data_IF_957932800049
#
_entry.id   IF_957932800049
#
_cell.length_a   1.000
_cell.length_b   1.000
_cell.length_c   1.000
_cell.angle_alpha   90.00
_cell.angle_beta   90.00
_cell.angle_gamma   90.00
#
_symmetry.space_group_name_H-M   'P 1'
#
loop_
_entity.id
_entity.type
_entity.pdbx_description
1 polymer ?
#
# COMPACT_ATOMS: atom_id res chain seq x y z
N UNK A 1 -18.49 26.13 12.70
CA UNK A 1 -16.57 26.18 12.84
C UNK A 1 -16.19 24.76 12.14
N UNK A 2 -15.53 25.21 10.80
CA UNK A 2 -14.96 23.75 10.17
C UNK A 2 -13.83 23.14 10.91
N UNK A 3 -13.89 22.23 11.13
CA UNK A 3 -12.63 21.19 12.00
C UNK A 3 -11.28 21.12 10.80
N UNK A 4 -10.80 22.10 10.91
CA UNK A 4 -9.15 22.00 9.71
C UNK A 4 -8.71 21.12 10.57
N UNK A 5 -9.14 19.56 9.86
CA UNK A 5 -8.13 18.31 10.15
C UNK A 5 -7.05 18.89 9.23
N UNK A 6 -5.57 19.26 9.96
CA UNK A 6 -4.43 19.73 9.30
C UNK A 6 -4.16 18.06 8.72
N UNK A 7 -4.04 18.73 6.98
CA UNK A 7 -3.25 17.83 6.12
C UNK A 7 -1.56 17.70 6.92
N UNK A 8 -1.24 16.14 6.75
CA UNK A 8 -0.14 16.30 7.78
C UNK A 8 1.10 16.78 6.71
N UNK A 9 2.71 16.70 7.80
CA UNK A 9 3.39 16.97 6.96
C UNK A 9 4.13 16.74 6.11
N UNK A 10 3.96 15.40 5.23
CA UNK A 10 4.02 14.68 4.23
C UNK A 10 3.48 15.22 2.94
N UNK A 11 4.55 15.50 2.11
CA UNK A 11 3.51 16.28 0.29
C UNK A 11 2.86 15.26 0.02
N UNK A 12 1.61 15.85 -0.16
CA UNK A 12 0.70 14.69 -1.01
C UNK A 12 1.35 14.42 -2.71
N UNK A 13 2.39 15.12 -3.16
CA UNK A 13 3.17 14.83 -4.23
C UNK A 13 3.82 13.91 -4.51
N UNK A 14 4.28 12.74 -4.72
CA UNK A 14 4.38 11.63 -5.04
C UNK A 14 3.48 9.95 -4.50
N UNK A 15 2.58 10.03 -4.31
CA UNK A 15 1.20 10.05 -3.23
C UNK A 15 1.28 8.91 -4.59
N UNK A 16 0.99 7.29 -4.65
CA UNK A 16 0.16 6.65 -5.59
C UNK A 16 -1.39 6.04 -5.30
N UNK A 17 -1.88 6.81 -6.23
CA UNK A 17 -3.20 6.17 -6.14
C UNK A 17 -4.20 6.00 -7.64
N UNK A 18 -5.14 5.83 -7.53
CA UNK A 18 -5.71 4.90 -8.78
C UNK A 18 -6.69 5.88 -9.24
N UNK A 19 -6.66 6.25 -10.26
CA UNK A 19 -7.96 7.16 -10.74
C UNK A 19 -9.07 6.42 -11.84
N UNK A 20 -10.32 6.53 -12.15
CA UNK A 20 -10.88 6.46 -12.81
C UNK A 20 -10.74 6.56 -14.32
N UNK A 21 -10.67 5.52 -15.26
CA UNK A 21 -10.09 6.15 -16.85
C UNK A 21 -12.13 6.07 -17.56
N UNK A 22 -11.97 6.93 -18.86
CA UNK A 22 -13.23 6.83 -19.03
C UNK A 22 -14.12 5.50 -19.73
N UNK A 23 -13.15 4.44 -19.40
CA UNK A 23 -13.58 2.98 -20.05
C UNK A 23 -14.33 2.48 -18.49
N UNK A 24 -14.02 3.15 -17.50
CA UNK A 24 -14.61 2.55 -15.91
C UNK A 24 -13.25 1.82 -15.51
N UNK A 25 -12.51 1.86 -15.97
CA UNK A 25 -11.35 1.09 -15.18
C UNK A 25 -10.64 2.18 -14.34
N UNK A 26 -9.90 1.35 -13.18
CA UNK A 26 -9.41 2.43 -12.18
C UNK A 26 -7.33 1.54 -13.20
N UNK A 27 -6.80 2.99 -13.33
CA UNK A 27 -5.65 3.21 -13.74
C UNK A 27 -4.61 3.67 -12.43
N UNK A 28 -3.39 3.09 -12.39
CA UNK A 28 -2.53 3.32 -10.96
C UNK A 28 -1.91 4.82 -11.48
N UNK A 29 -1.72 5.83 -10.77
CA UNK A 29 -0.69 6.95 -11.23
C UNK A 29 0.04 7.36 -9.80
N UNK A 30 0.53 8.42 -9.82
CA UNK A 30 1.17 9.62 -9.05
C UNK A 30 0.71 10.81 -8.81
N UNK A 31 0.60 11.25 -7.87
CA UNK A 31 0.01 12.82 -7.42
C UNK A 31 1.57 13.75 -8.33
N UNK A 32 1.14 14.71 -9.34
CA UNK A 32 2.58 15.48 -8.89
C UNK A 32 2.03 16.77 -9.49
N UNK A 33 0.96 17.37 -9.00
CA UNK A 33 0.57 18.52 -8.59
C UNK A 33 -0.66 18.60 -8.14
N UNK A 34 -0.96 19.58 -7.36
CA UNK A 34 -2.17 20.07 -6.55
C UNK A 34 -2.48 21.09 -6.95
N UNK A 35 -3.57 22.20 -6.80
CA UNK A 35 -4.32 23.03 -7.20
C UNK A 35 -5.52 23.77 -6.69
N UNK A 36 -5.73 24.45 -5.70
CA UNK A 36 -7.16 24.65 -5.19
C UNK A 36 -8.06 25.57 -6.44
N UNK A 37 -8.91 24.92 -6.72
CA UNK A 37 -9.73 25.51 -7.42
C UNK A 37 -10.66 26.84 -6.63
N UNK A 38 -11.47 27.55 -7.96
CA UNK A 38 -12.26 28.43 -7.57
C UNK A 38 -13.59 28.42 -5.78
N UNK A 39 -13.76 27.33 -5.59
CA UNK A 39 -14.46 26.76 -4.72
C UNK A 39 -13.78 25.93 -3.47
N UNK A 40 -12.59 26.83 -3.31
CA UNK A 40 -11.82 26.04 -2.14
C UNK A 40 -11.36 24.40 -2.26
N UNK A 41 -12.30 23.66 -3.38
CA UNK A 41 -11.45 22.25 -3.68
C UNK A 41 -10.44 21.92 -4.22
N UNK A 42 -10.00 20.95 -3.76
CA UNK A 42 -8.20 20.35 -3.72
C UNK A 42 -8.88 19.52 -5.17
N UNK A 43 -7.91 19.85 -6.26
CA UNK A 43 -7.84 19.09 -7.51
C UNK A 43 -6.22 18.54 -7.76
N UNK A 44 -6.36 17.50 -8.11
CA UNK A 44 -4.78 16.30 -7.99
C UNK A 44 -4.15 15.83 -9.53
N UNK A 45 -3.49 16.88 -9.71
CA UNK A 45 -3.01 16.40 -10.92
C UNK A 45 -2.54 14.70 -10.99
N UNK A 46 -2.87 13.89 -11.67
CA UNK A 46 -2.46 12.40 -11.79
C UNK A 46 -1.45 12.00 -12.92
N UNK A 47 0.01 11.46 -12.80
CA UNK A 47 0.44 10.84 -14.09
C UNK A 47 0.43 9.48 -13.68
N UNK A 48 0.26 8.85 -14.94
CA UNK A 48 -0.06 7.38 -15.10
C UNK A 48 1.52 7.26 -16.13
N UNK A 49 1.36 5.49 -16.19
CA UNK A 49 2.79 5.06 -16.47
C UNK A 49 3.17 5.47 -17.93
N UNK A 50 1.70 5.58 -18.90
CA UNK A 50 1.93 6.53 -20.60
C UNK A 50 2.38 7.52 -20.42
N UNK A 51 2.92 8.30 -19.22
CA UNK A 51 3.33 9.43 -18.99
C UNK A 51 2.04 10.79 -19.66
N UNK A 52 0.96 10.00 -19.94
CA UNK A 52 -0.41 11.04 -19.69
C UNK A 52 -0.58 11.59 -18.47
N UNK A 53 -1.35 12.79 -18.14
CA UNK A 53 -1.95 13.16 -16.88
C UNK A 53 -3.48 13.90 -16.66
N UNK A 54 -4.15 13.66 -16.18
CA UNK A 54 -5.21 14.45 -15.66
C UNK A 54 -5.64 14.30 -14.34
N UNK A 55 -6.52 15.78 -14.12
CA UNK A 55 -7.20 16.31 -13.25
C UNK A 55 -8.19 15.49 -12.31
N UNK A 56 -8.61 15.52 -11.14
CA UNK A 56 -9.05 14.75 -10.73
C UNK A 56 -9.53 15.37 -8.67
N UNK A 57 -10.93 15.24 -8.69
CA UNK A 57 -11.28 15.39 -6.99
C UNK A 57 -10.60 14.05 -6.10
N UNK A 58 -10.50 14.61 -4.96
CA UNK A 58 -9.77 13.79 -3.88
C UNK A 58 -11.17 12.72 -3.61
N UNK A 59 -12.42 12.95 -3.81
CA UNK A 59 -13.46 11.38 -3.80
C UNK A 59 -13.79 10.56 -5.12
N UNK A 60 -12.76 10.87 -6.38
CA UNK A 60 -12.67 9.92 -7.32
C UNK A 60 -11.57 9.23 -7.14
N UNK A 61 -10.38 9.89 -6.94
CA UNK A 61 -8.97 8.99 -6.22
C UNK A 61 -9.18 8.01 -5.26
N UNK A 62 -8.83 6.64 -5.30
CA UNK A 62 -8.53 5.32 -4.38
C UNK A 62 -6.97 5.53 -4.03
N UNK A 63 -6.99 5.33 -2.73
CA UNK A 63 -5.84 5.37 -1.70
C UNK A 63 -5.47 5.99 -0.51
N UNK A 64 -3.92 6.18 -0.08
CA UNK A 64 -4.09 6.08 0.95
C UNK A 64 -3.92 7.51 1.02
N UNK A 65 -5.08 7.92 2.35
CA UNK A 65 -5.28 9.62 2.11
C UNK A 65 -6.91 9.85 1.12
N UNK A 66 -6.94 8.97 0.30
CA UNK A 66 -8.17 9.41 -0.65
C UNK A 66 -9.50 8.21 -0.31
N UNK A 67 -10.50 8.08 -1.44
CA UNK A 67 -10.97 6.69 -1.06
C UNK A 67 -10.49 5.41 -0.92
N UNK A 68 -11.33 4.77 -0.36
CA UNK A 68 -11.09 3.04 -0.56
C UNK A 68 -11.61 2.75 -1.65
N UNK A 69 -11.41 1.36 -2.00
CA UNK A 69 -11.86 0.57 -2.59
C UNK A 69 -13.65 -0.27 -2.72
N UNK A 70 -14.38 0.51 -1.05
CA UNK A 70 -15.19 -0.33 -0.96
C UNK A 70 -16.38 0.94 -1.47
N UNK A 71 -17.60 -0.19 -2.08
CA UNK A 71 -18.73 0.42 -2.84
C UNK A 71 -18.29 0.72 -4.48
N UNK A 72 -17.43 0.26 -4.49
CA UNK A 72 -17.04 0.22 -5.99
C UNK A 72 -17.26 -0.79 -6.98
N UNK A 73 -17.65 -0.77 -7.88
CA UNK A 73 -18.59 -2.15 -8.98
C UNK A 73 -17.29 -1.72 -10.07
N UNK A 74 -16.27 -2.86 -9.57
CA UNK A 74 -15.03 -3.30 -10.50
C UNK A 74 -15.35 -3.92 -11.74
N UNK A 75 -14.80 -3.51 -12.77
CA UNK A 75 -15.17 -4.02 -14.09
C UNK A 75 -14.58 -5.06 -14.55
N UNK A 76 -14.77 -5.71 -15.33
CA UNK A 76 -13.92 -7.37 -16.08
C UNK A 76 -12.38 -6.24 -16.75
N UNK A 77 -11.63 -7.37 -17.06
CA UNK A 77 -9.74 -7.01 -16.99
C UNK A 77 -9.25 -6.09 -16.23
N UNK A 78 -10.05 -5.71 -14.88
CA UNK A 78 -9.66 -4.52 -13.99
C UNK A 78 -8.51 -5.36 -13.54
N UNK A 79 -7.19 -4.75 -13.40
CA UNK A 79 -6.09 -5.34 -12.76
C UNK A 79 -5.91 -4.75 -10.90
N UNK A 80 -5.80 -6.02 -10.25
CA UNK A 80 -6.15 -5.95 -9.47
C UNK A 80 -5.30 -6.57 -8.61
N UNK A 81 -5.18 -6.27 -6.71
CA UNK A 81 -3.79 -7.11 -5.89
C UNK A 81 -4.66 -7.98 -4.78
N UNK A 82 -4.27 -9.18 -4.75
CA UNK A 82 -4.98 -9.82 -3.35
C UNK A 82 -3.83 -10.71 -2.70
N UNK A 83 -4.27 -11.24 -1.49
CA UNK A 83 -3.59 -12.17 -1.10
C UNK A 83 -3.40 -13.83 -1.02
N UNK A 84 -2.95 -14.56 -1.88
CA UNK A 84 -3.38 -15.93 -1.76
C UNK A 84 -1.77 -16.67 -1.62
N UNK A 85 -1.98 -17.70 -0.82
CA UNK A 85 -1.64 -18.35 0.25
C UNK A 85 -0.23 -17.74 1.24
N UNK A 86 -0.48 -16.67 1.65
CA UNK A 86 0.50 -15.61 2.78
C UNK A 86 1.01 -14.96 1.53
N UNK A 87 1.03 -14.70 0.30
CA UNK A 87 1.73 -13.63 -0.72
C UNK A 87 0.87 -12.76 -1.41
N UNK A 88 1.49 -11.81 -1.58
CA UNK A 88 0.44 -11.09 -2.61
C UNK A 88 0.43 -11.18 -3.89
N UNK A 89 -0.67 -11.27 -4.67
CA UNK A 89 -0.30 -12.13 -6.29
C UNK A 89 -1.36 -10.59 -7.03
N UNK A 90 -0.89 -10.31 -8.23
CA UNK A 90 -1.62 -9.77 -9.04
C UNK A 90 -2.68 -10.63 -10.13
N UNK A 91 -3.79 -10.19 -10.56
CA UNK A 91 -4.50 -10.57 -11.28
C UNK A 91 -5.61 -9.64 -11.81
N UNK A 92 -6.52 -10.53 -12.85
CA UNK A 92 -7.52 -9.11 -13.69
C UNK A 92 -8.85 -9.92 -13.00
N UNK A 93 -9.55 -8.49 -12.92
CA UNK A 93 -11.04 -9.14 -12.92
C UNK A 93 -12.04 -9.82 -13.87
N UNK A 94 -12.80 -10.78 -13.53
CA UNK A 94 -13.65 -11.60 -14.50
C UNK A 94 -14.84 -11.17 -14.30
N UNK A 95 -14.92 -11.49 -13.24
CA UNK A 95 -16.65 -10.55 -13.18
C UNK A 95 -16.34 -10.28 -11.38
N UNK A 96 -17.45 -9.34 -11.47
CA UNK A 96 -18.15 -8.90 -10.17
C UNK A 96 -19.71 -8.70 -9.78
N UNK A 97 -19.67 -9.48 -8.48
CA UNK A 97 -21.33 -10.18 -8.13
C UNK A 97 -21.51 -8.87 -7.12
N UNK A 98 -21.98 -7.99 -7.48
CA UNK A 98 -22.55 -6.63 -7.11
C UNK A 98 -23.56 -6.97 -5.70
N UNK A 99 -24.50 -7.90 -5.55
CA UNK A 99 -25.18 -8.57 -4.48
C UNK A 99 -24.72 -8.88 -3.50
N UNK A 100 -23.82 -9.88 -3.72
CA UNK A 100 -22.78 -10.67 -2.81
C UNK A 100 -21.51 -10.04 -2.27
N UNK A 101 -21.22 -8.96 -3.21
CA UNK A 101 -19.86 -8.08 -3.05
C UNK A 101 -18.76 -8.87 -2.79
N UNK A 102 -18.38 -10.41 -4.09
CA UNK A 102 -17.54 -11.33 -4.39
C UNK A 102 -16.91 -10.56 -5.61
N UNK A 103 -15.33 -10.73 -5.96
CA UNK A 103 -15.49 -10.30 -7.30
C UNK A 103 -14.41 -11.84 -7.42
N UNK A 104 -14.90 -12.02 -8.56
CA UNK A 104 -14.00 -13.34 -9.69
C UNK A 104 -12.68 -12.75 -10.06
N UNK A 105 -11.44 -13.66 -9.63
CA UNK A 105 -10.16 -12.73 -10.30
C UNK A 105 -9.49 -14.03 -10.95
N UNK A 106 -8.64 -13.96 -12.16
CA UNK A 106 -8.08 -14.81 -12.89
C UNK A 106 -6.58 -13.93 -12.27
N UNK A 107 -5.41 -15.07 -12.26
CA UNK A 107 -4.50 -15.06 -12.01
C UNK A 107 -3.55 -15.95 -12.98
N UNK A 108 -2.56 -15.57 -13.54
CA UNK A 108 -2.00 -16.10 -14.58
C UNK A 108 -0.63 -16.05 -13.92
N UNK A 109 0.33 -16.69 -14.28
CA UNK A 109 1.93 -17.47 -14.45
C UNK A 109 2.26 -15.89 -14.87
N UNK A 110 3.41 -15.03 -13.96
CA UNK A 110 3.94 -13.87 -14.47
C UNK A 110 5.20 -13.42 -13.34
N UNK A 111 5.64 -12.26 -13.83
CA UNK A 111 7.62 -11.92 -12.97
C UNK A 111 6.52 -11.26 -11.58
N UNK A 112 5.70 -10.75 -11.43
CA UNK A 112 4.50 -10.44 -10.24
C UNK A 112 4.04 -11.97 -9.78
N UNK A 113 3.83 -12.71 -10.24
CA UNK A 113 3.19 -14.05 -9.59
C UNK A 113 4.16 -15.44 -9.83
N UNK A 114 5.62 -15.09 -9.47
CA UNK A 114 6.16 -16.26 -9.59
C UNK A 114 6.28 -17.74 -9.34
N UNK A 115 5.11 -17.60 -8.07
CA UNK A 115 5.13 -18.92 -7.45
C UNK A 115 3.74 -19.21 -7.46
N UNK A 116 3.04 -19.32 -9.01
CA UNK A 116 1.50 -19.62 -9.64
C UNK A 116 2.84 -20.48 -10.64
N UNK A 117 2.76 -21.79 -10.69
CA UNK A 117 2.69 -22.27 -12.37
C UNK A 117 2.04 -22.26 -13.50
N UNK A 118 0.35 -22.16 -12.42
CA UNK A 118 0.15 -22.73 -13.58
C UNK A 118 -1.72 -21.41 -13.58
N UNK A 119 -2.58 -20.79 -14.58
CA UNK A 119 -3.74 -20.04 -14.14
C UNK A 119 -4.23 -20.83 -12.64
N UNK A 120 -4.95 -19.62 -12.09
CA UNK A 120 -6.00 -20.06 -11.00
C UNK A 120 -7.07 -18.98 -10.73
N UNK A 121 -7.72 -19.24 -10.32
CA UNK A 121 -9.30 -18.49 -10.36
C UNK A 121 -9.83 -18.61 -8.93
N UNK A 122 -9.85 -17.24 -8.36
CA UNK A 122 -10.37 -16.47 -6.92
C UNK A 122 -11.34 -16.26 -7.14
N UNK A 123 -12.01 -16.76 -5.96
CA UNK A 123 -13.30 -15.64 -5.54
C UNK A 123 -13.16 -15.16 -4.19
N UNK A 124 -13.00 -13.83 -4.01
CA UNK A 124 -12.68 -12.88 -3.23
C UNK A 124 -13.73 -12.01 -2.68
N UNK A 125 -13.75 -11.41 -1.44
CA UNK A 125 -14.93 -9.91 -1.35
C UNK A 125 -14.15 -8.86 -1.33
N UNK A 126 -14.88 -7.76 -2.09
CA UNK A 126 -14.45 -6.50 -2.15
C UNK A 126 -13.19 -6.01 -1.71
N UNK A 127 -13.47 -6.25 -0.29
CA UNK A 127 -12.55 -5.71 0.73
C UNK A 127 -11.19 -6.39 1.04
N UNK A 128 -11.10 -7.56 0.47
CA UNK A 128 -9.89 -8.34 0.53
C UNK A 128 -8.95 -8.02 -1.21
N UNK A 129 -9.64 -7.03 -1.73
CA UNK A 129 -9.40 -7.19 -3.63
C UNK A 129 -8.83 -5.76 -3.31
N UNK A 130 -7.51 -5.40 -3.78
CA UNK A 130 -6.74 -3.80 -3.39
C UNK A 130 -6.75 -3.27 -5.03
N UNK A 131 -6.44 -1.96 -5.34
CA UNK A 131 -6.28 -1.81 -7.02
C UNK A 131 -5.04 -1.61 -6.87
N UNK A 132 -4.41 -1.12 -6.04
CA UNK A 132 -3.13 -1.30 -5.72
C UNK A 132 -2.23 -1.95 -4.88
N UNK A 133 -0.70 -2.52 -5.48
CA UNK A 133 0.28 -3.16 -4.72
C UNK A 133 0.10 -2.70 -3.35
N UNK A 134 0.37 -3.50 -2.39
CA UNK A 134 0.62 -3.38 -0.87
C UNK A 134 2.07 -2.51 -1.36
N UNK A 135 2.03 -1.57 -0.29
CA UNK A 135 3.49 -1.02 0.11
C UNK A 135 3.84 -2.21 1.15
N UNK A 136 4.70 -2.87 1.05
CA UNK A 136 5.18 -4.05 2.07
C UNK A 136 5.39 -3.55 3.70
N UNK A 137 3.97 -4.02 3.83
CA UNK A 137 3.83 -4.07 5.58
C UNK A 137 4.41 -2.71 6.15
N UNK A 138 3.42 -1.84 6.92
CA UNK A 138 4.36 -0.61 7.82
C UNK A 138 5.10 -1.20 8.66
N UNK A 139 5.28 -2.95 9.16
CA UNK A 139 6.46 -3.36 10.21
C UNK A 139 7.86 -3.40 9.07
N UNK A 140 7.84 -3.12 7.70
CA UNK A 140 9.01 -3.45 6.89
C UNK A 140 9.45 -2.24 6.74
N UNK A 141 8.85 -1.20 6.59
CA UNK A 141 9.10 0.38 7.24
C UNK A 141 10.32 0.91 7.87
N UNK A 142 10.45 -0.48 9.15
CA UNK A 142 11.47 -0.06 9.80
C UNK A 142 12.71 -0.84 9.40
N UNK A 143 12.92 -1.53 8.52
CA UNK A 143 13.76 -2.03 7.90
C UNK A 143 14.81 -1.19 6.76
N UNK A 144 14.57 -0.43 6.46
CA UNK A 144 15.38 1.11 6.07
C UNK A 144 16.21 1.17 7.31
N UNK A 145 16.66 0.45 8.01
CA UNK A 145 17.52 0.73 9.13
C UNK A 145 18.54 0.10 8.57
N UNK A 146 19.80 1.12 8.00
CA UNK A 146 20.87 0.34 7.76
C UNK A 146 21.96 0.21 8.47
N UNK A 147 21.83 -1.32 9.25
CA UNK A 147 22.55 -2.00 9.77
C UNK A 147 23.99 -1.91 9.10
N UNK A 148 23.82 -1.83 8.35
CA UNK A 148 25.79 -1.69 7.60
C UNK A 148 27.05 -0.61 8.68
N UNK A 149 25.75 0.40 8.96
CA UNK A 149 26.88 1.52 9.36
C UNK A 149 27.05 1.50 11.00
N UNK A 150 26.48 0.36 11.79
CA UNK A 150 26.57 0.30 13.21
C UNK A 150 27.24 -0.70 13.51
N UNK A 151 28.29 -1.27 12.48
CA UNK A 151 29.35 -1.80 12.43
C UNK A 151 30.96 -1.07 12.25
N UNK A 152 30.71 0.06 12.27
CA UNK A 152 32.13 0.65 11.96
C UNK A 152 31.90 2.30 13.11
N UNK A 153 32.20 1.31 14.05
CA UNK A 153 31.79 2.15 15.61
C UNK A 153 32.48 1.85 16.72
N UNK A 154 33.07 0.70 16.91
CA UNK A 154 33.51 -0.02 18.21
C UNK A 154 34.92 -0.41 18.27
N UNK A 155 35.87 0.21 18.10
CA UNK A 155 37.11 0.28 17.87
C UNK A 155 38.26 1.61 18.95
N UNK A 156 37.59 0.97 20.54
CA UNK A 156 38.56 0.88 21.28
C UNK A 156 37.80 0.56 23.07
N UNK A 157 38.26 -0.82 23.16
CA UNK A 157 37.74 -1.23 24.49
C UNK A 157 39.12 -0.54 25.69
N UNK A 158 38.38 0.28 26.40
CA UNK A 158 38.78 0.65 27.41
C UNK A 158 38.16 -0.10 28.27
N UNK A 159 38.35 -1.23 29.24
CA UNK A 159 38.66 -1.99 30.11
C UNK A 159 37.65 -1.60 31.29
N UNK A 160 36.60 -1.96 31.60
CA UNK A 160 36.12 -2.25 33.17
C UNK A 160 36.37 -3.67 33.38
N UNK A 161 36.63 -3.80 34.46
CA UNK A 161 37.00 -5.33 35.15
C UNK A 161 35.57 -6.22 35.49
N UNK A 162 35.99 -7.43 35.33
CA UNK A 162 35.06 -7.81 36.09
C UNK A 162 34.59 -8.31 37.57
N UNK A 163 33.50 -8.00 38.09
CA UNK A 163 33.30 -8.18 39.58
C UNK A 163 32.73 -9.30 39.61
N UNK A 164 33.65 -10.50 39.98
CA UNK A 164 33.26 -11.86 40.56
C UNK A 164 32.59 -11.96 42.08
N UNK A 165 31.34 -11.67 42.25
CA UNK A 165 30.53 -12.13 43.27
C UNK A 165 29.11 -11.78 43.29
N UNK A 166 28.24 -12.97 42.69
CA UNK A 166 26.96 -12.97 43.59
C UNK A 166 26.29 -13.48 44.30
N UNK A 167 25.86 -12.41 45.19
CA UNK A 167 25.42 -12.80 46.58
C UNK A 167 23.76 -13.41 46.18
N UNK A 168 23.52 -14.54 46.52
CA UNK A 168 22.34 -15.51 46.46
C UNK A 168 21.84 -15.41 48.21
N UNK A 169 20.56 -14.71 48.07
CA UNK A 169 19.92 -14.94 49.69
C UNK A 169 19.18 -16.53 49.91
N UNK A 170 19.65 -16.70 51.18
CA UNK A 170 19.73 -18.44 51.37
C UNK A 170 18.00 -17.99 51.85
N UNK A 171 17.52 -19.41 51.51
CA UNK A 171 15.61 -19.64 51.91
C UNK A 171 15.51 -19.54 52.88
N UNK A 172 14.66 -19.51 54.03
CA UNK A 172 14.23 -19.16 55.10
C UNK A 172 12.77 -20.62 55.03
N UNK A 173 13.31 -21.73 55.96
CA UNK A 173 12.31 -22.84 55.96
C UNK A 173 11.44 -22.31 56.98
#
# INVERSE_FOLDING_TARGET
MSTGKRLAKRSILGTRVCAPTLDGLHMPGVIQATKTDSDDENVYTVSFADKTTAEYRGDELIGPGFQTVAGLTLKASQKVYVTFNGREVSGVVMEHDVPRDEVLISIQPSQHNHHISQSVELRKRLDEVRLLESRKSARLQDLDTDYSRLAEGQGELRRRAASLSIDVPASIK
#
